data_IF_196018269029
#
_entry.id   IF_196018269029
#
_cell.length_a   1.000
_cell.length_b   1.000
_cell.length_c   1.000
_cell.angle_alpha   90.00
_cell.angle_beta   90.00
_cell.angle_gamma   90.00
#
_symmetry.space_group_name_H-M   'P 1'
#
loop_
_entity.id
_entity.type
_entity.pdbx_description
1 polymer ?
#
# COMPACT_ATOMS: atom_id res chain seq x y z
N UNK A 1 -28.15 -18.18 3.41
CA UNK A 1 -28.65 -16.63 2.80
C UNK A 1 -28.26 -15.69 3.72
N UNK A 2 -27.41 -14.66 3.27
CA UNK A 2 -26.45 -14.03 4.27
C UNK A 2 -27.52 -13.12 4.87
N UNK A 3 -26.84 -12.78 6.42
CA UNK A 3 -27.52 -12.04 7.22
C UNK A 3 -27.86 -10.42 7.23
N UNK A 4 -29.24 -10.18 7.12
CA UNK A 4 -29.86 -8.50 7.23
C UNK A 4 -28.47 -7.41 7.82
N UNK A 5 -27.44 -7.98 8.95
CA UNK A 5 -26.56 -7.31 8.97
C UNK A 5 -25.64 -7.39 7.88
N UNK A 6 -25.39 -8.37 7.65
CA UNK A 6 -24.53 -8.59 6.35
C UNK A 6 -24.47 -7.50 5.32
N UNK A 7 -25.75 -7.24 4.48
CA UNK A 7 -26.57 -6.71 3.83
C UNK A 7 -26.00 -5.23 4.01
N UNK A 8 -26.58 -4.55 5.41
CA UNK A 8 -26.41 -3.13 6.24
C UNK A 8 -24.42 -3.21 6.18
N UNK A 9 -23.63 -4.10 6.33
CA UNK A 9 -22.42 -3.68 6.23
C UNK A 9 -22.02 -3.65 5.06
N UNK A 10 -22.29 -4.21 3.89
CA UNK A 10 -21.63 -4.60 2.63
C UNK A 10 -22.48 -3.09 1.97
N UNK A 11 -23.48 -2.68 2.07
CA UNK A 11 -23.57 -1.50 1.41
C UNK A 11 -23.33 -0.29 2.09
N UNK A 12 -22.97 0.04 3.44
CA UNK A 12 -22.12 1.49 4.15
C UNK A 12 -20.70 0.63 2.99
N UNK A 13 -20.38 0.25 3.30
CA UNK A 13 -18.52 0.11 2.81
C UNK A 13 -18.82 0.48 1.38
N UNK A 14 -19.78 0.02 0.28
CA UNK A 14 -19.97 0.21 -0.84
C UNK A 14 -20.22 1.98 -0.84
N UNK A 15 -20.85 1.78 -0.18
CA UNK A 15 -21.47 3.42 -0.23
C UNK A 15 -20.18 4.59 0.19
N UNK A 16 -19.64 4.21 0.96
CA UNK A 16 -18.48 4.90 1.18
C UNK A 16 -17.31 5.32 0.34
N UNK A 17 -17.09 3.73 -0.67
CA UNK A 17 -16.15 3.69 -1.88
C UNK A 17 -16.84 4.58 -3.16
N UNK A 18 -18.25 5.33 -3.37
CA UNK A 18 -19.04 5.47 -4.54
C UNK A 18 -18.00 6.50 -5.07
N UNK A 19 -16.72 6.98 -4.76
CA UNK A 19 -16.35 7.86 -5.85
C UNK A 19 -14.56 6.84 -6.25
N UNK A 20 -14.65 5.93 -6.25
CA UNK A 20 -14.37 5.01 -6.73
C UNK A 20 -14.86 3.95 -7.54
N UNK A 21 -16.02 3.61 -7.02
CA UNK A 21 -16.78 3.01 -7.62
C UNK A 21 -17.03 2.94 -9.62
N UNK A 22 -16.85 2.12 -10.22
CA UNK A 22 -17.23 1.78 -11.50
C UNK A 22 -18.22 0.50 -11.99
N UNK A 23 -19.34 0.98 -12.19
CA UNK A 23 -20.22 -0.52 -12.31
C UNK A 23 -19.90 -0.66 -13.56
N UNK A 24 -19.89 -1.84 -14.66
CA UNK A 24 -20.28 -2.82 -15.57
C UNK A 24 -21.05 -2.98 -15.62
N UNK A 25 -21.77 -3.27 -16.73
CA UNK A 25 -23.50 -3.15 -17.21
C UNK A 25 -22.84 -4.08 -18.27
N UNK A 26 -23.39 -5.13 -18.24
CA UNK A 26 -22.82 -6.40 -19.59
C UNK A 26 -23.47 -7.20 -19.06
N UNK A 27 -23.97 -8.00 -20.44
CA UNK A 27 -24.65 -9.74 -19.98
C UNK A 27 -23.64 -10.16 -18.98
N UNK A 28 -24.38 -11.15 -18.09
CA UNK A 28 -23.91 -12.22 -17.09
C UNK A 28 -23.67 -13.44 -17.44
N UNK A 29 -22.48 -14.11 -18.46
CA UNK A 29 -22.55 -15.57 -18.27
C UNK A 29 -20.65 -15.71 -17.98
N UNK A 30 -21.13 -16.85 -17.56
CA UNK A 30 -19.43 -17.31 -17.43
C UNK A 30 -18.54 -18.15 -18.42
N UNK A 31 -19.18 -17.78 -19.36
CA UNK A 31 -18.07 -18.10 -20.91
C UNK A 31 -17.27 -17.08 -20.55
N UNK A 32 -16.06 -18.04 -21.57
CA UNK A 32 -14.25 -17.19 -21.22
C UNK A 32 -14.24 -15.95 -22.14
N UNK A 33 -15.06 -15.57 -23.20
CA UNK A 33 -15.17 -13.83 -23.30
C UNK A 33 -15.37 -12.96 -23.12
N UNK A 34 -16.95 -13.34 -22.10
CA UNK A 34 -16.96 -12.21 -21.07
C UNK A 34 -16.05 -12.36 -19.66
N UNK A 35 -15.68 -13.27 -18.97
CA UNK A 35 -14.60 -13.18 -17.91
C UNK A 35 -13.23 -12.40 -18.38
N UNK A 36 -12.96 -12.69 -19.66
CA UNK A 36 -11.76 -12.07 -20.56
C UNK A 36 -12.37 -10.35 -20.19
N UNK A 37 -13.69 -9.69 -20.79
CA UNK A 37 -13.75 -8.16 -20.86
C UNK A 37 -13.80 -8.32 -19.54
N UNK A 38 -14.52 -8.61 -18.69
CA UNK A 38 -14.80 -8.20 -17.46
C UNK A 38 -13.38 -7.75 -16.60
N UNK A 39 -12.55 -8.94 -16.71
CA UNK A 39 -11.16 -8.60 -16.40
C UNK A 39 -10.11 -7.66 -16.54
N UNK A 40 -10.39 -7.82 -18.06
CA UNK A 40 -9.77 -6.25 -18.83
C UNK A 40 -10.37 -4.96 -18.46
N UNK A 41 -11.65 -4.76 -18.31
CA UNK A 41 -12.20 -3.63 -17.41
C UNK A 41 -12.06 -3.03 -16.13
N UNK A 42 -11.52 -4.53 -14.84
CA UNK A 42 -11.38 -4.07 -13.85
C UNK A 42 -10.17 -3.83 -13.61
N UNK A 43 -8.81 -4.62 -14.67
CA UNK A 43 -7.98 -3.74 -14.42
C UNK A 43 -7.51 -2.62 -15.23
N UNK A 44 -8.27 -2.58 -16.25
CA UNK A 44 -7.80 -0.98 -16.70
C UNK A 44 -7.94 -0.15 -15.82
N UNK A 45 -9.41 -0.26 -15.30
CA UNK A 45 -9.76 0.46 -14.28
C UNK A 45 -8.95 0.66 -13.03
N UNK A 46 -8.29 -0.06 -12.06
CA UNK A 46 -7.37 -0.29 -11.45
C UNK A 46 -6.27 0.69 -11.37
N UNK A 47 -5.74 0.68 -12.37
CA UNK A 47 -4.40 1.70 -12.96
C UNK A 47 -4.97 2.94 -12.77
N UNK A 48 -6.07 3.17 -12.99
CA UNK A 48 -7.14 4.92 -12.51
C UNK A 48 -7.02 4.89 -10.94
N UNK A 49 -7.01 4.25 -9.81
CA UNK A 49 -7.44 4.05 -8.34
C UNK A 49 -8.82 3.80 -9.22
N UNK A 50 -9.88 3.49 -9.56
CA UNK A 50 -11.13 2.65 -9.69
C UNK A 50 -11.18 1.22 -9.86
N UNK A 51 -12.59 1.31 -9.27
CA UNK A 51 -12.91 -0.46 -9.25
C UNK A 51 -14.38 -0.53 -9.84
N UNK A 52 -13.60 -1.69 -10.60
CA UNK A 52 -14.57 -2.23 -11.78
C UNK A 52 -15.86 -3.18 -10.50
N UNK A 53 -16.84 -3.08 -10.68
CA UNK A 53 -18.09 -3.96 -10.11
C UNK A 53 -19.09 -4.04 -10.86
N UNK A 54 -19.62 -5.62 -10.88
CA UNK A 54 -20.64 -6.30 -11.41
C UNK A 54 -21.67 -6.53 -10.55
N UNK A 55 -23.08 -6.54 -10.84
CA UNK A 55 -24.21 -6.35 -9.97
C UNK A 55 -23.82 -8.28 -9.02
N UNK A 56 -23.36 -9.21 -9.68
CA UNK A 56 -22.44 -10.56 -8.85
C UNK A 56 -21.45 -10.29 -7.94
N UNK A 57 -20.78 -9.18 -8.14
CA UNK A 57 -19.40 -9.28 -7.14
C UNK A 57 -20.01 -8.86 -5.63
N UNK A 58 -21.17 -8.54 -5.33
CA UNK A 58 -21.33 -8.20 -3.90
C UNK A 58 -23.36 -8.01 -4.19
N UNK A 59 -23.47 -8.74 -3.26
CA UNK A 59 -25.11 -9.04 -2.84
C UNK A 59 -25.18 -7.95 -1.91
N UNK A 60 -26.15 -6.87 -1.98
CA UNK A 60 -26.44 -6.30 -1.28
C UNK A 60 -28.28 -6.05 -0.53
N UNK A 61 -28.69 -7.11 -1.28
CA UNK A 61 -30.10 -7.29 -1.12
C UNK A 61 -30.55 -8.88 -1.92
N UNK A 62 -31.55 -8.87 -1.17
CA UNK A 62 -32.04 -10.78 -1.92
C UNK A 62 -32.83 -10.51 -3.45
N UNK A 63 -33.17 -9.36 -3.75
CA UNK A 63 -33.80 -8.87 -5.39
C UNK A 63 -32.72 -8.29 -6.08
N UNK A 64 -32.41 -9.16 -7.42
CA UNK A 64 -31.35 -9.03 -7.94
C UNK A 64 -31.82 -7.13 -8.62
N UNK A 65 -33.04 -7.26 -9.20
CA UNK A 65 -32.86 -5.53 -9.37
C UNK A 65 -32.87 -4.98 -8.12
N UNK A 66 -33.25 -4.89 -6.98
CA UNK A 66 -32.93 -4.05 -6.01
C UNK A 66 -31.04 -3.77 -5.62
N UNK A 67 -30.42 -4.83 -6.21
CA UNK A 67 -29.17 -4.91 -5.98
C UNK A 67 -28.34 -4.10 -6.81
N UNK A 68 -28.99 -4.45 -8.44
CA UNK A 68 -28.30 -3.28 -9.36
C UNK A 68 -28.71 -2.08 -9.43
N UNK A 69 -30.12 -2.03 -9.44
CA UNK A 69 -30.03 -0.60 -8.44
C UNK A 69 -29.35 0.31 -7.40
N UNK A 70 -29.13 -0.77 -6.19
CA UNK A 70 -28.36 -0.36 -5.53
C UNK A 70 -26.74 0.06 -5.91
N UNK A 71 -26.32 -0.60 -7.08
CA UNK A 71 -24.98 -0.03 -7.66
C UNK A 71 -24.95 0.74 -8.29
N UNK A 72 -26.05 1.36 -9.53
CA UNK A 72 -26.28 1.96 -10.06
C UNK A 72 -26.34 3.30 -9.43
N UNK A 73 -27.01 3.49 -8.12
CA UNK A 73 -27.20 4.77 -7.59
C UNK A 73 -25.42 5.23 -7.04
N UNK A 74 -25.24 3.96 -6.43
CA UNK A 74 -23.68 4.24 -5.59
C UNK A 74 -22.19 3.91 -6.28
N UNK A 75 -22.55 3.80 -7.56
CA UNK A 75 -21.04 3.93 -8.56
C UNK A 75 -20.88 5.85 -9.08
N UNK A 76 -19.49 6.01 -9.16
CA UNK A 76 -18.99 7.29 -9.91
C UNK A 76 -19.69 7.46 -11.72
N UNK A 77 -18.92 6.29 -12.01
CA UNK A 77 -19.52 5.89 -13.56
C UNK A 77 -19.66 4.49 -13.60
N UNK A 78 -20.48 4.72 -15.08
CA UNK A 78 -20.67 3.02 -15.74
C UNK A 78 -20.09 2.71 -17.23
N UNK A 79 -19.70 1.74 -17.24
CA UNK A 79 -19.04 0.78 -18.81
C UNK A 79 -20.34 0.02 -18.63
N UNK A 80 -20.56 0.58 -20.03
CA UNK A 80 -21.49 -0.53 -20.60
C UNK A 80 -21.32 -1.11 -21.37
N UNK A 81 -21.48 -2.49 -22.00
CA UNK A 81 -20.74 -3.43 -22.93
C UNK A 81 -21.98 -3.79 -23.81
N UNK A 82 -22.16 -4.02 -24.78
CA UNK A 82 -23.20 -4.41 -26.20
C UNK A 82 -22.12 -5.25 -26.85
N UNK A 83 -22.80 -6.16 -27.02
CA UNK A 83 -22.06 -7.76 -27.40
C UNK A 83 -23.24 -8.74 -28.23
N UNK A 84 -22.77 -9.46 -29.57
CA UNK A 84 -23.60 -10.15 -29.72
C UNK A 84 -22.64 -11.58 -29.78
N UNK A 85 -21.66 -12.09 -29.26
CA UNK A 85 -20.81 -12.80 -29.24
C UNK A 85 -21.26 -14.07 -29.66
N UNK A 86 -21.99 -14.53 -28.63
CA UNK A 86 -23.10 -15.51 -28.35
C UNK A 86 -23.94 -15.99 -28.60
N UNK A 87 -24.70 -14.43 -28.76
CA UNK A 87 -26.07 -14.14 -29.29
C UNK A 87 -26.38 -13.23 -30.24
N UNK A 88 -26.86 -13.65 -31.16
CA UNK A 88 -27.47 -12.57 -32.21
C UNK A 88 -27.92 -11.07 -31.61
N UNK A 89 -28.67 -11.38 -30.27
CA UNK A 89 -29.68 -10.47 -29.51
C UNK A 89 -28.93 -9.78 -28.77
N UNK A 90 -29.12 -8.67 -28.40
CA UNK A 90 -28.49 -7.78 -27.56
C UNK A 90 -29.15 -7.99 -26.29
N UNK A 91 -28.41 -8.06 -24.97
CA UNK A 91 -29.55 -7.81 -23.90
C UNK A 91 -30.23 -6.52 -23.11
N UNK A 92 -31.59 -6.82 -23.31
CA UNK A 92 -32.79 -5.83 -23.21
C UNK A 92 -32.27 -5.51 -21.14
N UNK A 93 -31.86 -6.10 -20.81
CA UNK A 93 -31.37 -5.77 -19.16
C UNK A 93 -30.34 -4.50 -19.60
N UNK A 94 -29.24 -4.66 -20.68
CA UNK A 94 -28.40 -3.78 -20.42
C UNK A 94 -28.52 -2.59 -20.91
N UNK A 95 -29.90 -2.46 -21.89
CA UNK A 95 -30.34 -1.07 -22.36
C UNK A 95 -31.01 -0.66 -21.24
N UNK A 96 -31.68 -1.52 -20.38
CA UNK A 96 -32.51 -1.41 -19.31
C UNK A 96 -31.41 -0.09 -18.03
N UNK A 97 -30.45 -0.69 -18.03
CA UNK A 97 -29.84 -0.14 -16.77
C UNK A 97 -28.75 0.84 -17.54
N UNK A 98 -28.73 0.95 -18.34
CA UNK A 98 -28.10 2.38 -19.57
C UNK A 98 -28.84 3.54 -19.44
N UNK A 99 -30.32 3.24 -19.99
CA UNK A 99 -31.68 3.71 -19.59
C UNK A 99 -31.21 4.64 -17.42
N UNK A 100 -31.39 3.89 -17.03
CA UNK A 100 -30.96 4.29 -15.81
C UNK A 100 -29.83 5.01 -15.48
N UNK A 101 -29.05 4.75 -15.49
CA UNK A 101 -27.22 5.80 -15.73
C UNK A 101 -27.51 7.16 -16.38
N UNK A 102 -28.09 7.24 -17.71
CA UNK A 102 -28.12 8.02 -18.35
C UNK A 102 -29.69 9.39 -17.53
N UNK A 103 -30.56 8.67 -17.22
CA UNK A 103 -31.53 9.77 -16.05
C UNK A 103 -30.81 9.82 -14.84
N UNK A 104 -29.88 9.04 -14.15
CA UNK A 104 -29.01 9.71 -13.01
C UNK A 104 -28.20 10.90 -13.39
N UNK A 105 -28.22 10.84 -14.50
CA UNK A 105 -27.30 11.78 -15.42
C UNK A 105 -25.71 11.52 -14.95
N UNK A 106 -25.43 10.64 -15.00
CA UNK A 106 -24.44 9.98 -14.76
C UNK A 106 -23.18 9.61 -15.61
N UNK A 107 -21.79 9.94 -15.81
CA UNK A 107 -21.07 9.80 -16.81
C UNK A 107 -20.76 8.05 -17.04
N UNK A 108 -21.05 7.68 -18.40
CA UNK A 108 -20.62 6.29 -18.79
C UNK A 108 -20.19 6.13 -20.18
N UNK A 109 -19.47 5.68 -20.33
CA UNK A 109 -18.59 5.27 -21.27
C UNK A 109 -19.35 3.57 -22.20
N UNK A 110 -19.93 4.00 -23.43
CA UNK A 110 -20.87 2.50 -24.34
C UNK A 110 -19.40 2.07 -24.94
N UNK A 111 -19.60 0.81 -24.94
CA UNK A 111 -18.65 -0.28 -25.08
C UNK A 111 -19.48 -0.88 -26.15
N UNK A 112 -18.98 -0.61 -27.59
CA UNK A 112 -19.95 -1.64 -28.75
C UNK A 112 -18.87 -2.56 -29.72
N UNK A 113 -19.20 -3.89 -29.38
CA UNK A 113 -18.65 -5.08 -30.25
C UNK A 113 -18.74 -4.86 -31.87
N UNK A 114 -17.31 -5.11 -32.11
CA UNK A 114 -17.86 -4.38 -34.04
C UNK A 114 -18.02 -5.48 -34.71
N UNK A 115 -18.87 -6.49 -34.08
CA UNK A 115 -19.24 -7.67 -34.93
C UNK A 115 -20.79 -7.05 -34.73
N UNK A 116 -21.47 -6.17 -34.44
CA UNK A 116 -22.56 -5.83 -33.95
C UNK A 116 -23.00 -4.68 -34.97
N UNK A 117 -23.46 -4.78 -36.11
CA UNK A 117 -23.93 -4.00 -37.10
C UNK A 117 -24.42 -2.28 -36.65
N UNK A 118 -25.89 -2.52 -36.01
CA UNK A 118 -26.53 -1.54 -35.58
C UNK A 118 -26.84 -1.49 -34.04
N UNK A 119 -26.48 -0.09 -33.34
CA UNK A 119 -27.40 -0.15 -31.79
C UNK A 119 -28.62 0.17 -32.64
N UNK A 120 -29.62 0.11 -31.46
CA UNK A 120 -30.61 0.92 -31.28
C UNK A 120 -30.88 2.19 -31.82
N UNK A 121 -32.13 3.14 -32.47
CA UNK A 121 -31.39 4.15 -32.28
C UNK A 121 -31.65 5.56 -31.20
N UNK A 122 -32.42 4.76 -30.08
CA UNK A 122 -32.64 5.88 -29.09
C UNK A 122 -30.65 5.63 -28.73
N UNK A 123 -30.08 4.56 -28.70
CA UNK A 123 -28.57 4.80 -28.13
C UNK A 123 -28.07 5.31 -29.22
N UNK A 124 -28.09 5.63 -30.48
CA UNK A 124 -27.33 6.07 -31.76
C UNK A 124 -26.78 7.34 -31.37
N UNK A 125 -27.57 8.25 -30.49
CA UNK A 125 -27.53 9.26 -30.12
C UNK A 125 -26.48 9.77 -28.84
N UNK A 126 -25.52 8.58 -28.45
CA UNK A 126 -25.05 8.57 -28.10
C UNK A 126 -23.53 8.38 -28.59
N UNK A 127 -21.99 9.00 -28.52
CA UNK A 127 -21.19 8.68 -28.82
C UNK A 127 -20.47 7.26 -28.05
N UNK A 128 -20.24 6.32 -28.60
CA UNK A 128 -20.21 5.12 -28.39
C UNK A 128 -18.24 4.42 -29.10
N UNK A 129 -18.11 3.69 -28.12
CA UNK A 129 -16.17 3.63 -28.77
C UNK A 129 -16.78 1.75 -28.77
N UNK A 130 -16.12 1.20 -30.06
CA UNK A 130 -16.13 0.32 -31.05
C UNK A 130 -14.91 -0.30 -30.18
N UNK A 131 -15.11 -1.94 -30.00
CA UNK A 131 -14.12 -3.13 -29.73
C UNK A 131 -14.23 -4.25 -30.54
N UNK A 132 -12.81 -4.73 -30.19
CA UNK A 132 -12.66 -6.21 -30.91
C UNK A 132 -12.76 -6.70 -29.82
N UNK A 133 -13.87 -8.28 -29.72
CA UNK A 133 -13.98 -9.49 -29.05
C UNK A 133 -12.63 -10.17 -28.89
N UNK A 134 -12.10 -9.96 -30.78
CA UNK A 134 -10.85 -11.03 -30.51
C UNK A 134 -9.43 -10.17 -30.03
N UNK A 135 -9.74 -9.20 -29.79
CA UNK A 135 -8.75 -7.83 -29.46
C UNK A 135 -8.59 -6.99 -28.29
N UNK A 136 -9.41 -7.40 -27.28
CA UNK A 136 -10.02 -6.55 -25.95
C UNK A 136 -8.55 -5.99 -25.59
N UNK A 137 -7.73 -6.09 -25.45
CA UNK A 137 -6.46 -5.17 -24.75
C UNK A 137 -6.44 -3.62 -25.36
N UNK A 138 -6.19 -3.96 -26.81
CA UNK A 138 -6.00 -2.64 -27.66
C UNK A 138 -7.12 -2.12 -27.90
N UNK A 139 -8.25 -2.55 -27.76
CA UNK A 139 -9.92 -1.97 -27.58
C UNK A 139 -10.11 -1.24 -26.98
N UNK A 140 -10.75 -2.48 -25.80
CA UNK A 140 -11.21 -1.71 -25.04
C UNK A 140 -10.46 -1.04 -23.80
N UNK A 141 -9.36 -1.76 -23.70
CA UNK A 141 -8.22 -0.83 -22.83
C UNK A 141 -7.93 0.28 -22.70
N UNK A 142 -7.36 0.60 -24.23
CA UNK A 142 -7.38 2.26 -25.09
C UNK A 142 -8.40 2.69 -24.77
N UNK A 143 -9.99 2.38 -25.43
CA UNK A 143 -11.27 3.60 -25.52
C UNK A 143 -11.44 3.68 -23.71
N UNK A 144 -11.20 2.65 -22.87
CA UNK A 144 -11.26 3.24 -21.18
C UNK A 144 -10.19 4.16 -20.85
N UNK A 145 -9.21 3.73 -21.19
CA UNK A 145 -7.94 4.61 -21.39
C UNK A 145 -8.42 6.20 -21.43
N UNK A 146 -8.63 6.39 -22.31
CA UNK A 146 -8.48 7.48 -23.24
C UNK A 146 -10.08 8.35 -22.38
N UNK A 147 -11.09 7.49 -22.29
CA UNK A 147 -12.05 7.85 -21.68
C UNK A 147 -12.01 8.52 -20.55
N UNK A 148 -10.94 8.11 -19.80
CA UNK A 148 -10.32 8.34 -17.84
C UNK A 148 -9.68 9.49 -18.09
N UNK A 149 -8.75 9.48 -18.94
CA UNK A 149 -8.10 11.35 -19.34
C UNK A 149 -8.89 11.90 -20.02
N UNK A 150 -10.09 11.87 -20.96
CA UNK A 150 -10.88 13.45 -20.76
C UNK A 150 -11.99 13.29 -19.85
N UNK A 151 -11.77 12.76 -18.60
CA UNK A 151 -12.40 12.87 -17.04
C UNK A 151 -11.34 13.37 -16.58
N UNK A 152 -10.20 13.57 -16.85
CA UNK A 152 -9.29 13.94 -15.88
C UNK A 152 -8.73 13.01 -14.78
N UNK A 153 -8.81 11.81 -15.03
CA UNK A 153 -7.34 10.51 -14.25
C UNK A 153 -6.75 10.44 -14.89
N UNK A 154 -4.96 10.17 -14.27
CA UNK A 154 -4.03 10.13 -14.45
C UNK A 154 -3.68 8.45 -14.09
N UNK A 155 -2.91 7.87 -15.18
CA UNK A 155 -2.49 6.55 -14.61
C UNK A 155 -1.78 6.91 -13.87
N UNK A 156 -1.82 5.27 -12.29
CA UNK A 156 -1.50 4.90 -11.27
C UNK A 156 -0.24 4.61 -11.67
N UNK A 157 1.26 5.18 -11.53
CA UNK A 157 2.23 4.46 -11.82
C UNK A 157 2.15 3.49 -10.89
N UNK A 158 2.19 1.76 -11.74
CA UNK A 158 2.14 0.55 -10.90
C UNK A 158 3.44 0.55 -9.82
N UNK A 159 4.78 1.34 -10.47
CA UNK A 159 5.71 1.38 -9.67
C UNK A 159 6.53 2.50 -10.20
N UNK A 160 7.10 3.58 -9.12
CA UNK A 160 8.31 4.37 -9.19
C UNK A 160 9.31 4.23 -8.43
N UNK A 161 10.35 4.59 -9.57
CA UNK A 161 12.26 4.35 -8.80
C UNK A 161 12.78 5.48 -8.49
N UNK A 162 12.48 6.18 -7.62
CA UNK A 162 13.43 7.33 -6.54
C UNK A 162 14.74 7.04 -6.74
N UNK A 163 15.62 8.11 -7.58
CA UNK A 163 17.26 7.74 -7.53
C UNK A 163 17.51 8.94 -8.01
N UNK A 164 18.43 9.41 -7.74
CA UNK A 164 19.89 10.56 -8.05
C UNK A 164 21.15 10.13 -8.79
N UNK A 165 21.19 11.59 -9.24
CA UNK A 165 23.34 10.93 -9.45
C UNK A 165 23.55 11.60 -8.01
N UNK A 166 22.94 12.23 -6.82
CA UNK A 166 23.74 12.97 -6.28
C UNK A 166 23.01 12.19 -5.01
N UNK A 167 23.76 11.25 -3.85
CA UNK A 167 23.22 10.33 -3.16
C UNK A 167 22.50 11.15 -2.15
N UNK A 168 22.83 12.14 -1.52
CA UNK A 168 22.16 12.97 -0.66
C UNK A 168 20.50 13.09 -1.08
N UNK A 169 20.85 14.05 -2.14
CA UNK A 169 19.53 14.22 -3.24
C UNK A 169 18.58 12.72 -3.75
N UNK A 170 19.03 11.89 -3.89
CA UNK A 170 18.11 10.43 -3.57
C UNK A 170 17.65 10.39 -2.33
N UNK A 171 18.62 10.65 -1.31
CA UNK A 171 17.54 10.64 0.11
C UNK A 171 16.74 11.37 0.58
N UNK A 172 16.72 13.01 0.08
CA UNK A 172 15.65 13.83 0.16
C UNK A 172 14.68 13.05 -0.64
N UNK A 173 14.61 13.03 -1.84
CA UNK A 173 13.37 12.84 -2.46
C UNK A 173 12.89 11.77 -1.96
N UNK A 174 13.10 10.49 -1.66
CA UNK A 174 13.20 9.17 -1.23
C UNK A 174 12.18 9.90 0.24
N UNK A 175 12.85 10.76 1.05
CA UNK A 175 11.98 11.12 1.85
C UNK A 175 10.97 12.08 2.04
N UNK A 176 11.15 13.15 1.51
CA UNK A 176 10.05 13.90 1.08
C UNK A 176 8.46 12.81 0.55
N UNK A 177 9.05 11.59 -0.27
CA UNK A 177 7.83 11.35 -0.41
C UNK A 177 6.86 10.71 0.06
N UNK A 178 8.35 9.63 1.02
CA UNK A 178 7.71 9.17 2.29
C UNK A 178 6.78 10.03 2.88
N UNK A 179 6.91 10.77 3.37
CA UNK A 179 6.40 11.74 4.62
C UNK A 179 5.12 12.04 3.41
N UNK A 180 4.96 12.33 2.05
CA UNK A 180 3.73 12.86 1.26
C UNK A 180 2.68 11.51 1.59
N UNK A 181 2.89 10.25 1.19
CA UNK A 181 2.11 9.25 1.74
C UNK A 181 1.85 9.11 2.94
N UNK A 182 2.68 9.31 4.13
CA UNK A 182 2.35 9.47 5.77
C UNK A 182 1.78 10.19 5.89
N UNK A 183 1.40 11.72 5.09
CA UNK A 183 0.36 12.54 5.23
C UNK A 183 -1.13 12.21 5.03
N UNK A 184 -1.02 11.63 3.46
CA UNK A 184 -2.30 11.24 3.14
C UNK A 184 -3.35 10.37 4.38
N UNK A 185 -2.21 9.23 5.38
CA UNK A 185 -3.39 8.95 6.42
C UNK A 185 -3.73 9.90 7.56
N UNK A 186 -3.16 10.96 7.60
CA UNK A 186 -3.57 11.77 8.69
C UNK A 186 -5.46 12.00 8.95
N UNK A 187 -5.59 12.45 7.82
CA UNK A 187 -7.57 12.86 7.48
C UNK A 187 -8.29 11.00 7.46
N UNK A 188 -7.60 10.10 7.84
CA UNK A 188 -8.40 8.76 7.26
C UNK A 188 -8.35 8.20 8.81
N UNK A 189 -9.71 7.29 8.65
CA UNK A 189 -9.60 6.59 9.79
C UNK A 189 -8.98 5.59 10.56
N UNK A 190 -7.96 5.25 11.67
CA UNK A 190 -7.09 4.29 11.84
C UNK A 190 -7.26 3.13 12.10
N UNK A 191 -8.32 2.99 12.06
CA UNK A 191 -9.20 1.02 12.03
C UNK A 191 -8.76 0.43 10.48
N UNK A 192 -8.51 1.20 9.50
CA UNK A 192 -8.33 0.68 8.33
C UNK A 192 -7.07 0.83 8.09
N UNK A 193 -6.48 1.10 8.39
CA UNK A 193 -5.03 1.04 7.58
C UNK A 193 -3.79 0.59 8.95
N UNK A 194 -2.67 0.17 8.37
CA UNK A 194 -1.84 -0.36 8.98
C UNK A 194 -0.46 -0.01 8.68
N UNK A 195 0.61 0.51 9.45
CA UNK A 195 1.59 0.97 8.92
C UNK A 195 2.77 -0.20 8.95
N UNK A 196 3.35 -0.85 8.17
CA UNK A 196 4.19 -2.28 7.98
C UNK A 196 5.54 -1.67 7.79
N UNK A 197 7.03 -1.64 8.80
CA UNK A 197 8.23 -1.33 8.22
C UNK A 197 8.98 -2.48 8.88
N UNK A 198 10.24 -2.99 7.87
CA UNK A 198 10.91 -3.95 8.19
C UNK A 198 12.15 -3.52 7.92
N UNK A 199 13.29 -3.04 8.49
CA UNK A 199 14.15 -2.26 8.53
C UNK A 199 15.33 -2.58 9.72
N UNK A 200 16.74 -2.07 9.48
CA UNK A 200 17.52 -2.69 11.27
C UNK A 200 17.41 -2.04 12.03
N UNK A 201 16.40 -0.86 12.20
CA UNK A 201 16.10 -0.33 13.43
C UNK A 201 14.66 0.11 12.73
N UNK A 202 14.25 1.35 12.83
CA UNK A 202 12.77 1.73 12.36
C UNK A 202 13.63 2.69 12.18
N UNK A 203 12.35 3.62 11.07
CA UNK A 203 12.13 5.21 11.23
C UNK A 203 11.63 6.09 12.78
N UNK A 204 11.20 4.84 13.42
CA UNK A 204 11.11 5.48 14.77
C UNK A 204 12.02 5.81 15.76
N UNK A 205 13.11 5.27 14.85
CA UNK A 205 14.57 5.37 15.79
C UNK A 205 15.84 6.76 15.36
N UNK A 206 14.62 7.17 14.33
CA UNK A 206 15.65 8.46 13.96
C UNK A 206 15.88 9.91 15.10
N UNK A 207 17.24 9.92 15.39
CA UNK A 207 17.61 11.01 16.08
C UNK A 207 17.67 12.14 15.49
N UNK A 208 17.62 13.39 16.44
CA UNK A 208 18.19 14.77 16.08
C UNK A 208 19.27 15.05 16.48
N UNK A 209 19.95 14.09 17.05
CA UNK A 209 21.60 14.22 17.06
C UNK A 209 22.46 13.54 15.68
N UNK A 210 22.00 13.25 15.03
CA UNK A 210 22.44 12.60 13.72
C UNK A 210 23.59 13.27 12.81
N UNK A 211 24.69 13.10 12.12
CA UNK A 211 25.04 13.81 11.35
C UNK A 211 25.59 13.36 10.17
N UNK A 212 24.89 14.16 8.67
CA UNK A 212 24.89 13.11 7.47
C UNK A 212 25.92 14.21 6.45
N UNK A 213 27.12 13.52 6.75
CA UNK A 213 28.64 14.32 5.86
C UNK A 213 27.35 14.01 4.52
N UNK A 214 27.65 15.82 4.14
CA UNK A 214 27.25 16.10 2.97
C UNK A 214 25.53 16.46 2.43
N UNK A 215 24.57 16.75 3.86
CA UNK A 215 24.04 18.00 4.34
C UNK A 215 23.90 18.94 4.66
N UNK A 216 24.81 19.63 4.26
CA UNK A 216 25.22 20.91 4.54
C UNK A 216 24.38 21.72 4.98
N UNK A 217 23.12 22.01 4.50
CA UNK A 217 21.79 22.49 5.01
C UNK A 217 21.02 22.04 6.36
N UNK A 218 21.09 21.02 6.66
CA UNK A 218 20.31 20.18 7.58
C UNK A 218 19.31 19.47 6.88
N UNK A 219 19.02 19.88 5.63
CA UNK A 219 17.47 19.62 5.09
C UNK A 219 17.06 18.18 4.64
N UNK A 220 18.35 16.98 4.87
CA UNK A 220 18.19 15.80 5.12
C UNK A 220 18.03 15.32 6.47
N UNK A 221 18.46 15.90 7.39
CA UNK A 221 18.00 15.80 8.90
C UNK A 221 16.54 16.08 8.80
N UNK A 222 16.14 17.28 9.02
CA UNK A 222 14.88 17.78 8.94
C UNK A 222 13.84 17.03 8.19
N UNK A 223 14.00 16.95 7.21
CA UNK A 223 13.16 15.69 6.62
C UNK A 223 12.92 14.28 7.13
N UNK A 224 14.19 13.79 7.56
CA UNK A 224 14.12 12.24 8.68
C UNK A 224 13.29 12.76 9.79
N UNK A 225 13.61 13.79 10.41
CA UNK A 225 12.92 14.04 11.83
C UNK A 225 11.42 14.00 11.73
N UNK A 226 11.03 14.59 10.79
CA UNK A 226 9.56 14.95 10.31
C UNK A 226 9.04 13.75 9.88
N UNK A 227 9.80 12.57 8.86
CA UNK A 227 8.97 11.35 9.18
C UNK A 227 8.87 10.74 10.02
N UNK A 228 10.02 10.84 11.03
CA UNK A 228 9.09 10.16 12.62
C UNK A 228 8.43 10.68 13.48
N UNK A 229 8.31 12.39 13.46
CA UNK A 229 7.22 13.01 14.38
C UNK A 229 5.73 12.67 13.55
N UNK A 230 5.82 12.37 12.24
CA UNK A 230 4.72 11.73 12.00
C UNK A 230 4.00 10.52 12.14
N UNK A 231 5.00 9.97 11.97
CA UNK A 231 4.96 8.14 12.95
C UNK A 231 4.37 7.91 14.32
N UNK A 232 4.90 9.57 15.13
CA UNK A 232 4.91 9.35 16.14
C UNK A 232 3.19 9.77 16.14
N UNK A 233 2.68 10.80 15.44
CA UNK A 233 1.60 11.34 15.66
C UNK A 233 0.51 10.35 14.90
N UNK A 234 1.06 9.79 14.28
CA UNK A 234 -0.08 8.59 13.98
C UNK A 234 -0.36 7.25 14.84
N UNK A 235 1.04 7.32 15.27
CA UNK A 235 0.79 6.50 16.64
C UNK A 235 -0.39 6.66 17.54
N UNK A 236 -0.04 8.17 17.91
CA UNK A 236 -0.77 8.97 19.34
C UNK A 236 -2.15 9.14 18.59
N UNK A 237 -2.62 8.90 17.07
CA UNK A 237 -4.12 9.06 16.81
C UNK A 237 -4.61 7.78 16.83
N UNK A 238 -3.65 6.64 16.99
CA UNK A 238 -4.65 5.27 17.38
C UNK A 238 -4.12 4.07 15.95
N UNK A 239 -3.51 5.31 15.03
CA UNK A 239 -2.88 4.47 13.72
C UNK A 239 -2.40 2.92 14.13
N UNK A 240 -2.25 1.71 13.42
CA UNK A 240 -1.23 0.25 14.05
C UNK A 240 -0.36 0.30 13.38
N UNK A 241 1.24 0.82 13.88
CA UNK A 241 2.12 0.25 13.57
C UNK A 241 2.76 -0.85 13.67
N UNK A 242 3.24 -1.49 12.75
CA UNK A 242 3.79 -3.24 13.20
C UNK A 242 5.42 -2.86 12.76
N UNK A 243 6.24 -3.47 13.20
CA UNK A 243 7.70 -3.52 12.79
C UNK A 243 8.22 -4.67 13.11
N UNK A 244 9.62 -4.58 12.28
CA UNK A 244 10.43 -5.63 12.39
C UNK A 244 11.65 -5.47 12.30
N UNK A 245 12.53 -5.74 13.68
CA UNK A 245 13.56 -4.53 13.58
C UNK A 245 15.15 -5.51 13.68
N UNK A 246 16.17 -5.23 12.86
CA UNK A 246 17.37 -6.31 12.89
C UNK A 246 18.39 -5.87 13.56
N UNK A 247 18.64 -5.29 15.07
CA UNK A 247 19.26 -4.69 15.64
C UNK A 247 20.86 -5.30 15.57
N UNK A 248 21.06 -6.58 15.65
CA UNK A 248 22.11 -7.42 15.43
C UNK A 248 22.75 -7.09 13.79
N UNK A 249 22.13 -6.60 12.99
CA UNK A 249 23.15 -6.28 11.68
C UNK A 249 23.88 -4.88 11.83
N UNK A 250 23.37 -3.95 12.61
CA UNK A 250 24.60 -3.06 13.07
C UNK A 250 25.88 -3.44 14.08
N UNK A 251 25.46 -4.32 14.83
CA UNK A 251 26.53 -4.78 15.85
C UNK A 251 26.97 -5.67 14.75
N UNK A 252 27.07 -6.83 13.80
CA UNK A 252 27.32 -7.06 12.88
C UNK A 252 28.49 -6.38 12.07
N UNK A 253 28.01 -5.48 11.21
CA UNK A 253 28.93 -4.24 10.67
C UNK A 253 30.07 -3.58 11.34
N UNK A 254 30.05 -3.12 12.37
CA UNK A 254 30.49 -2.82 13.19
C UNK A 254 31.99 -3.21 13.69
N UNK A 255 31.47 -5.08 13.89
CA UNK A 255 32.37 -6.12 14.14
C UNK A 255 33.55 -6.26 13.13
N UNK A 256 32.52 -6.12 11.94
CA UNK A 256 33.41 -6.55 10.88
C UNK A 256 33.91 -5.26 10.29
N UNK A 257 34.38 -4.33 10.60
CA UNK A 257 34.89 -2.82 10.72
C UNK A 257 34.37 -2.20 9.39
N UNK A 258 33.23 -2.76 9.22
CA UNK A 258 32.61 -1.87 7.53
C UNK A 258 31.88 -0.53 7.61
N UNK A 259 32.70 -0.03 8.70
CA UNK A 259 31.53 1.63 9.11
C UNK A 259 33.02 2.00 10.31
N UNK A 260 32.74 3.23 10.08
CA UNK A 260 33.44 4.59 10.44
C UNK A 260 33.44 5.02 12.11
N UNK A 261 34.20 4.67 12.83
CA UNK A 261 33.94 4.96 14.19
C UNK A 261 33.05 5.79 15.01
N UNK A 262 33.45 7.38 14.19
CA UNK A 262 32.93 8.37 14.48
C UNK A 262 31.09 8.31 13.93
N UNK A 263 31.38 7.65 12.50
CA UNK A 263 29.73 7.34 12.49
C UNK A 263 29.24 7.10 13.11
N UNK A 264 29.35 5.42 13.48
CA UNK A 264 28.72 4.56 14.05
C UNK A 264 28.31 5.75 15.63
N UNK A 265 29.32 6.08 16.28
CA UNK A 265 29.15 7.05 17.54
C UNK A 265 27.78 7.86 17.49
N UNK A 266 28.19 8.78 16.42
CA UNK A 266 26.72 9.85 16.12
C UNK A 266 25.66 9.21 15.53
N UNK A 267 25.38 8.16 14.88
CA UNK A 267 23.89 8.33 13.76
C UNK A 267 23.93 7.11 14.80
N UNK A 268 24.61 5.53 14.34
CA UNK A 268 24.41 4.37 15.34
C UNK A 268 23.90 4.65 16.70
N UNK A 269 24.59 4.91 17.17
CA UNK A 269 24.09 4.56 18.82
C UNK A 269 23.22 5.67 19.31
N UNK A 270 23.19 6.87 19.02
CA UNK A 270 22.22 7.76 18.79
C UNK A 270 20.37 7.21 18.56
N UNK A 271 20.78 6.49 17.37
CA UNK A 271 19.65 6.21 16.68
C UNK A 271 19.28 4.56 17.48
N UNK A 272 19.98 3.86 18.39
CA UNK A 272 19.43 3.15 19.17
C UNK A 272 19.07 3.69 20.53
N UNK A 273 19.41 4.95 20.96
CA UNK A 273 18.94 5.31 22.52
C UNK A 273 17.77 5.72 22.18
N UNK A 274 17.32 6.42 21.13
CA UNK A 274 16.21 6.66 20.28
C UNK A 274 15.27 6.02 20.23
N UNK A 275 15.18 4.88 19.69
CA UNK A 275 14.46 3.97 19.52
C UNK A 275 13.65 3.26 20.78
N UNK A 276 14.80 3.20 21.71
CA UNK A 276 14.92 2.77 23.21
C UNK A 276 13.67 3.70 23.90
N UNK A 277 14.06 4.91 23.28
CA UNK A 277 13.02 5.88 23.96
C UNK A 277 11.49 5.96 24.10
N UNK A 278 11.55 5.81 21.77
CA UNK A 278 10.74 6.13 21.59
C UNK A 278 9.43 4.46 22.29
N UNK A 279 9.90 3.56 22.30
CA UNK A 279 9.58 2.44 22.86
C UNK A 279 8.80 2.27 24.09
N UNK A 280 9.59 3.01 25.10
CA UNK A 280 9.28 3.27 26.40
C UNK A 280 7.78 4.46 26.21
N UNK A 281 7.82 5.14 25.34
CA UNK A 281 7.34 6.20 25.76
C UNK A 281 5.65 5.63 25.32
N UNK A 282 5.73 4.71 24.56
CA UNK A 282 4.36 4.30 24.22
C UNK A 282 4.48 2.78 24.41
N UNK A 283 4.57 2.28 25.66
CA UNK A 283 5.23 0.78 26.02
C UNK A 283 3.81 0.06 26.49
N UNK A 284 2.56 1.15 26.72
CA UNK A 284 1.33 0.65 26.89
C UNK A 284 0.68 0.64 25.47
N UNK A 285 1.43 1.58 24.76
CA UNK A 285 0.10 1.53 23.30
C UNK A 285 -0.11 0.43 23.05
N UNK A 286 -1.52 -0.13 23.07
CA UNK A 286 -1.29 -1.17 21.65
C UNK A 286 -1.30 -1.04 20.16
N UNK A 287 -1.19 -0.15 19.75
CA UNK A 287 -1.35 0.07 18.41
C UNK A 287 -0.07 0.22 17.73
N UNK A 288 1.27 0.17 18.75
CA UNK A 288 2.64 0.03 18.60
C UNK A 288 3.23 -1.32 18.59
N UNK A 289 3.52 -1.91 17.75
CA UNK A 289 3.51 -3.42 17.78
C UNK A 289 4.72 -3.74 16.82
N UNK A 290 5.75 -4.62 17.92
CA UNK A 290 7.48 -4.56 17.43
C UNK A 290 8.07 -5.77 17.72
N UNK A 291 8.69 -6.63 16.90
CA UNK A 291 9.53 -7.40 17.00
C UNK A 291 10.46 -7.26 16.51
N UNK A 292 12.18 -8.31 17.18
CA UNK A 292 13.40 -8.24 16.59
C UNK A 292 13.58 -9.71 15.64
N UNK A 293 14.68 -9.68 14.81
CA UNK A 293 14.44 -10.61 14.22
C UNK A 293 15.84 -10.86 13.56
N UNK A 294 16.66 -11.90 13.67
CA UNK A 294 17.84 -12.34 13.21
C UNK A 294 18.36 -12.48 11.83
N UNK A 295 17.22 -12.76 11.28
CA UNK A 295 16.98 -13.44 9.73
C UNK A 295 16.51 -12.09 9.20
N UNK A 296 16.37 -11.40 8.41
CA UNK A 296 15.35 -10.67 7.53
C UNK A 296 15.64 -11.17 6.57
N UNK A 297 14.26 -11.37 6.03
CA UNK A 297 14.14 -11.61 4.59
C UNK A 297 13.71 -10.27 3.92
N UNK A 298 13.18 -9.48 4.64
CA UNK A 298 13.21 -7.95 4.23
C UNK A 298 14.14 -6.65 4.32
N UNK A 299 14.75 -6.05 3.74
CA UNK A 299 15.53 -4.81 3.86
C UNK A 299 15.25 -3.44 3.45
N UNK A 300 15.10 -2.82 4.39
CA UNK A 300 14.60 -1.00 4.47
C UNK A 300 12.85 -1.57 3.70
N UNK A 301 11.67 -1.74 4.38
CA UNK A 301 10.68 -2.37 3.53
C UNK A 301 10.03 -1.33 4.82
N UNK A 302 8.86 -0.75 3.92
CA UNK A 302 7.51 0.29 4.20
C UNK A 302 6.21 -0.33 3.70
N UNK A 303 5.24 -0.18 4.07
CA UNK A 303 3.80 -0.33 3.76
C UNK A 303 3.27 0.44 4.18
N UNK A 304 2.50 1.24 3.94
CA UNK A 304 1.81 2.66 4.19
C UNK A 304 0.37 2.39 4.13
N UNK A 305 -0.06 1.69 4.91
CA UNK A 305 -1.77 1.11 4.94
C UNK A 305 -2.36 0.43 3.47
N UNK A 306 -2.75 0.68 2.85
CA UNK A 306 -2.97 0.05 1.31
C UNK A 306 -2.71 0.48 0.24
N UNK A 307 -2.09 1.45 0.59
CA UNK A 307 -1.81 2.54 -0.99
C UNK A 307 -0.19 2.21 -1.36
N UNK A 308 0.56 1.93 -0.95
CA UNK A 308 2.08 1.58 -1.07
C UNK A 308 3.17 1.04 -0.56
N UNK A 309 3.51 0.22 -0.97
CA UNK A 309 5.07 -0.46 -0.54
C UNK A 309 6.02 0.65 -1.39
N UNK A 310 7.07 0.92 -0.37
CA UNK A 310 8.56 1.40 -0.74
C UNK A 310 9.32 0.10 -0.21
N UNK A 311 10.46 -0.16 -1.51
CA UNK A 311 11.37 -1.37 -1.08
C UNK A 311 12.86 -0.17 -1.53
N UNK A 312 13.40 -0.32 -0.27
CA UNK A 312 14.79 0.34 -0.57
C UNK A 312 15.97 -0.14 -0.61
N UNK A 313 16.95 -0.48 -1.96
CA UNK A 313 17.84 -0.89 -2.02
C UNK A 313 19.56 -0.10 -1.79
N UNK A 314 20.40 -1.21 -1.04
CA UNK A 314 21.29 -0.13 -0.55
C UNK A 314 22.94 -1.19 -1.94
N UNK A 315 23.33 -0.22 -2.01
CA UNK A 315 24.07 -0.73 -3.01
C UNK A 315 25.36 -1.03 -2.29
N UNK A 316 26.48 -2.12 -2.44
CA UNK A 316 27.52 -2.53 -1.81
C UNK A 316 28.35 -1.25 -0.76
N UNK A 317 28.83 -0.16 -1.63
CA UNK A 317 29.38 0.42 -1.70
C UNK A 317 29.30 1.98 -0.80
N UNK A 318 27.45 2.23 -0.26
CA UNK A 318 27.08 3.38 0.01
C UNK A 318 26.49 3.11 1.70
N UNK A 319 26.83 4.32 2.50
CA UNK A 319 26.37 4.10 3.86
C UNK A 319 24.54 4.19 3.53
N UNK A 320 23.73 5.05 2.35
CA UNK A 320 22.12 4.80 2.33
C UNK A 320 21.77 4.14 1.59
N UNK A 321 20.69 3.98 0.81
CA UNK A 321 19.90 3.78 -0.13
C UNK A 321 20.20 4.37 -1.62
N UNK A 322 20.66 3.42 -2.51
CA UNK A 322 20.96 3.85 -3.99
C UNK A 322 19.92 4.02 -4.43
N UNK A 323 18.76 3.25 -4.39
CA UNK A 323 17.43 3.42 -4.55
C UNK A 323 16.27 3.52 -3.68
N UNK A 324 15.13 3.65 -4.14
CA UNK A 324 13.70 3.22 -3.46
C UNK A 324 12.65 3.31 -4.28
N UNK A 325 12.22 2.08 -5.26
CA UNK A 325 10.92 1.77 -5.14
C UNK A 325 9.64 1.61 -4.55
N UNK A 326 8.87 2.51 -5.09
CA UNK A 326 7.34 2.93 -4.62
C UNK A 326 6.16 2.01 -5.70
N UNK A 327 5.60 1.05 -4.93
CA UNK A 327 4.65 -0.14 -5.84
C UNK A 327 3.68 0.73 -5.03
N UNK A 328 2.88 0.71 -6.14
CA UNK A 328 1.37 1.55 -6.05
C UNK A 328 0.30 0.25 -6.38
N UNK A 329 0.68 -1.02 -7.16
CA UNK A 329 0.02 -2.07 -7.86
C UNK A 329 -0.86 -2.78 -6.81
N UNK A 330 -2.17 -2.62 -6.16
CA UNK A 330 -2.78 -3.06 -5.20
C UNK A 330 -2.41 -4.89 -5.19
N UNK A 331 -2.73 -5.52 -6.44
CA UNK A 331 -2.25 -7.38 -6.25
C UNK A 331 -1.14 -7.25 -5.47
N UNK A 332 0.42 -6.78 -5.64
CA UNK A 332 1.87 -6.67 -5.12
C UNK A 332 1.73 -6.09 -3.65
N UNK A 333 0.78 -4.80 -3.55
CA UNK A 333 0.59 -4.25 -2.42
C UNK A 333 0.44 -5.93 -1.06
N UNK A 334 -1.13 -5.97 -1.50
CA UNK A 334 -1.69 -7.28 -0.66
C UNK A 334 -0.55 -8.53 -0.27
N UNK A 335 -0.16 -8.95 -1.55
CA UNK A 335 0.60 -9.97 -1.34
C UNK A 335 2.38 -9.73 0.18
N UNK A 336 2.76 -8.33 -0.67
CA UNK A 336 3.58 -7.91 0.28
C UNK A 336 3.30 -7.65 2.15
N UNK A 337 1.72 -7.19 1.94
CA UNK A 337 1.08 -7.42 3.70
C UNK A 337 1.05 -8.62 4.06
N UNK A 338 0.16 -9.42 3.26
CA UNK A 338 0.07 -10.87 3.49
C UNK A 338 1.57 -11.39 4.48
N UNK A 339 2.58 -11.36 3.35
CA UNK A 339 3.90 -12.14 3.75
C UNK A 339 4.68 -11.33 4.65
N UNK A 340 4.54 -10.01 5.25
CA UNK A 340 5.25 -9.36 5.83
C UNK A 340 4.17 -9.91 7.57
N UNK A 341 3.12 -9.61 7.57
CA UNK A 341 1.99 -9.85 8.42
C UNK A 341 2.44 -11.54 9.31
N UNK A 342 2.64 -12.76 8.19
CA UNK A 342 3.03 -13.72 8.67
C UNK A 342 4.24 -13.86 9.05
N UNK A 343 5.48 -13.05 8.54
CA UNK A 343 6.66 -13.16 9.30
C UNK A 343 6.64 -12.53 10.55
N UNK A 344 5.87 -11.31 10.66
CA UNK A 344 5.30 -11.04 11.99
C UNK A 344 4.97 -11.80 12.82
N UNK A 345 4.23 -12.57 12.57
CA UNK A 345 3.43 -13.79 13.79
C UNK A 345 4.67 -14.73 13.96
N UNK A 346 4.98 -14.85 13.07
CA UNK A 346 6.49 -15.84 13.36
C UNK A 346 7.24 -15.62 14.13
N UNK A 347 7.61 -13.98 14.17
CA UNK A 347 9.33 -13.63 15.14
C UNK A 347 8.31 -13.32 16.29
N UNK A 348 6.98 -13.04 16.30
CA UNK A 348 6.32 -12.86 17.68
C UNK A 348 6.05 -14.03 18.60
N UNK A 349 6.18 -15.30 17.95
CA UNK A 349 5.70 -16.34 18.50
C UNK A 349 7.07 -17.24 18.84
N UNK A 350 8.43 -16.73 18.24
CA UNK A 350 9.66 -17.23 18.95
C UNK A 350 10.21 -16.16 20.03
N UNK A 351 9.38 -15.02 20.28
CA UNK A 351 10.23 -14.10 20.99
C UNK A 351 9.35 -14.65 22.14
N UNK A 352 8.06 -14.26 22.04
CA UNK A 352 7.32 -15.23 23.21
C UNK A 352 7.19 -16.79 23.57
N UNK A 353 8.46 -17.69 22.85
CA UNK A 353 8.49 -19.01 22.98
C UNK A 353 6.86 -19.71 23.19
N UNK A 354 5.86 -19.00 22.07
CA UNK A 354 4.60 -20.01 21.98
C UNK A 354 4.67 -20.63 20.52
N UNK A 355 4.03 -21.72 20.53
CA UNK A 355 4.15 -22.35 19.20
C UNK A 355 2.71 -21.56 18.36
N UNK A 356 1.79 -20.84 18.85
CA UNK A 356 0.82 -20.34 18.22
C UNK A 356 0.33 -18.94 18.81
N UNK A 357 1.28 -17.60 18.13
CA UNK A 357 0.34 -16.48 18.62
C UNK A 357 -1.00 -16.23 18.29
N UNK A 358 -1.64 -15.35 19.19
CA UNK A 358 -2.76 -14.44 19.09
C UNK A 358 -3.05 -13.38 18.70
N UNK A 359 -3.64 -12.48 17.99
CA UNK A 359 -3.55 -11.10 17.54
C UNK A 359 -3.34 -10.27 19.03
N UNK A 360 -3.80 -10.65 20.01
CA UNK A 360 -3.52 -10.01 21.25
C UNK A 360 -2.34 -9.81 21.68
N UNK A 361 -1.25 -10.97 21.20
CA UNK A 361 -0.31 -10.92 21.96
C UNK A 361 1.16 -10.22 20.96
N UNK A 362 0.58 -9.99 20.24
CA UNK A 362 1.42 -9.14 19.59
C UNK A 362 1.46 -7.72 19.62
N UNK A 363 0.81 -7.10 20.49
CA UNK A 363 0.71 -5.76 21.36
C UNK A 363 1.32 -5.93 22.49
N UNK A 364 1.62 -7.15 23.27
CA UNK A 364 2.03 -7.47 24.35
C UNK A 364 2.88 -6.39 24.88
N UNK A 365 2.72 -5.93 26.19
CA UNK A 365 3.81 -5.20 26.65
C UNK A 365 5.28 -6.27 26.84
N UNK A 366 5.00 -7.07 26.76
CA UNK A 366 6.21 -8.45 27.70
C UNK A 366 6.70 -8.30 26.19
N UNK A 367 6.05 -8.68 24.79
CA UNK A 367 6.71 -8.22 23.80
C UNK A 367 8.01 -7.14 23.55
N UNK A 368 7.24 -6.17 23.91
CA UNK A 368 8.08 -4.80 23.25
C UNK A 368 9.49 -4.70 24.54
N UNK A 369 9.10 -5.24 25.54
CA UNK A 369 10.00 -5.10 26.64
C UNK A 369 11.35 -6.41 26.16
N UNK A 370 10.95 -7.21 25.88
CA UNK A 370 12.03 -8.62 24.98
C UNK A 370 12.58 -7.68 23.83
N UNK A 371 11.83 -7.29 23.31
CA UNK A 371 12.73 -5.77 22.28
C UNK A 371 13.56 -5.07 22.81
N UNK A 372 13.07 -4.15 23.86
CA UNK A 372 14.12 -3.45 24.77
C UNK A 372 15.38 -3.85 25.23
N UNK A 373 15.43 -5.25 25.79
CA UNK A 373 16.43 -6.41 26.38
C UNK A 373 16.94 -6.08 25.39
N UNK A 374 16.89 -6.39 23.87
CA UNK A 374 17.80 -7.17 23.00
C UNK A 374 18.33 -5.67 21.96
N UNK A 375 17.52 -4.62 22.20
CA UNK A 375 18.20 -3.23 21.92
C UNK A 375 19.28 -3.04 22.90
N UNK A 376 19.17 -2.99 23.80
CA UNK A 376 19.81 -2.51 25.17
C UNK A 376 21.51 -3.47 24.79
N UNK A 377 21.14 -4.70 24.91
CA UNK A 377 22.15 -5.65 24.70
C UNK A 377 22.65 -5.07 23.31
N UNK A 378 22.21 -5.05 21.93
CA UNK A 378 23.07 -4.96 21.11
C UNK A 378 23.45 -3.60 21.26
N UNK A 379 23.12 -2.41 21.60
CA UNK A 379 23.77 -1.21 21.85
C UNK A 379 24.91 -1.01 22.87
N UNK A 380 24.85 -2.46 24.12
CA UNK A 380 26.29 -2.54 24.96
C UNK A 380 27.46 -3.16 23.73
N UNK A 381 26.93 -3.99 23.38
CA UNK A 381 27.67 -4.94 21.96
C UNK A 381 28.47 -3.81 20.84
N UNK A 382 28.25 -2.82 20.38
CA UNK A 382 28.28 -1.63 19.82
C UNK A 382 29.43 -1.00 20.19
N UNK A 383 29.22 -0.54 21.54
CA UNK A 383 30.19 0.30 22.29
C UNK A 383 31.41 -0.56 23.25
N UNK A 384 30.96 -1.42 22.85
CA UNK A 384 32.38 -2.78 23.62
C UNK A 384 33.64 -2.71 22.45
N UNK A 385 32.80 -2.82 21.15
CA UNK A 385 33.58 -2.98 19.61
C UNK A 385 34.32 -1.27 19.52
N UNK A 386 33.58 -0.54 20.05
CA UNK A 386 34.18 1.04 19.58
C UNK A 386 35.22 1.10 20.40
N UNK A 387 35.13 0.88 21.95
CA UNK A 387 36.43 0.61 22.58
C UNK A 387 37.53 0.51 22.26
N UNK A 388 37.19 -1.15 21.87
CA UNK A 388 38.49 -2.30 20.82
C UNK A 388 39.33 -1.53 20.17
N UNK A 389 38.54 -0.87 19.41
CA UNK A 389 38.82 0.02 18.45
C UNK A 389 39.84 0.92 18.63
N UNK A 390 39.85 2.16 19.89
CA UNK A 390 40.23 3.09 19.95
C UNK A 390 41.51 2.53 21.08
N UNK A 391 41.63 1.70 21.63
CA UNK A 391 42.74 1.30 22.29
C UNK A 391 43.71 0.68 21.48
N UNK A 392 43.43 -0.11 20.01
CA UNK A 392 44.13 -0.52 19.56
C UNK A 392 45.14 0.85 18.50
N UNK A 393 44.50 1.94 18.50
CA UNK A 393 44.97 2.61 18.08
C UNK A 393 46.04 4.10 18.79
N UNK A 394 46.58 3.02 20.12
CA UNK A 394 47.64 4.17 20.63
C UNK A 394 48.52 3.44 21.10
N UNK A 395 48.82 2.07 20.19
CA UNK A 395 49.48 1.04 20.40
C UNK A 395 50.19 0.97 18.50
#
# INVERSE_FOLDING_TARGET
MPSDKTYKKNRKEFAQDKHKNVFIIMRFSDAKPFKRIERTIKITLERYGLKGILANDVKFDELLWENVRFCLENCRYAIVVFEQILKPDFNPNVALELGYILALGKPCLILKDSSMDKLQSDIMGHLYEPFDSYNLRDTIGNSIEKWLLTLGHNIIKPQEVVTDQVAIEAYKKRTLKIIEELNQLRDLEPSEHVIRQAASLSSLAISNKEYHKNDDDTAYLNLLINERDILCTLIEKGFKVKLIVFPFRQVARVKARKMDPEYVRINILTRYSQLIETINKYIDKTNLQIVYSDTPHYENFLVIGNSCVCVGQKSVKETGLSSTTFIYEPSIIGKEIDQFDIEFKDHAGLILNLEETQSKDHSSKELKVKVLERLKLSEKEIKNELRKLSTKSTQ
#
